data_IF_521188713149
#
_entry.id   IF_521188713149
#
_cell.length_a   1.000
_cell.length_b   1.000
_cell.length_c   1.000
_cell.angle_alpha   90.00
_cell.angle_beta   90.00
_cell.angle_gamma   90.00
#
_symmetry.space_group_name_H-M   'P 1'
#
loop_
_entity.id
_entity.type
_entity.pdbx_description
1 polymer ?
#
# COMPACT_ATOMS: atom_id res chain seq x y z
N UNK A 1 -2.20 -14.56 -11.12
CA UNK A 1 -1.96 -13.89 -9.88
C UNK A 1 -2.63 -13.58 -9.11
N UNK A 2 -2.95 -14.10 -7.68
CA UNK A 2 -3.71 -14.00 -6.97
C UNK A 2 -3.66 -12.34 -6.42
N UNK A 3 -4.66 -11.39 -6.38
CA UNK A 3 -4.75 -10.00 -5.87
C UNK A 3 -5.08 -9.78 -4.50
N UNK A 4 -4.49 -9.43 -3.52
CA UNK A 4 -4.32 -9.78 -2.56
C UNK A 4 -5.49 -8.29 -1.95
N UNK A 5 -6.43 -8.54 -1.88
CA UNK A 5 -7.39 -7.09 -1.56
C UNK A 5 -7.70 -7.00 0.41
N UNK A 6 -7.33 -6.33 0.72
CA UNK A 6 -7.53 -5.55 2.07
C UNK A 6 -8.50 -4.95 2.55
N UNK A 7 -9.12 -5.15 3.17
CA UNK A 7 -9.84 -3.88 3.73
C UNK A 7 -10.20 -3.34 4.87
N UNK A 8 -9.42 -2.23 4.07
CA UNK A 8 -9.70 -1.19 5.32
C UNK A 8 -10.89 -0.49 5.37
N UNK A 9 -11.78 -0.47 6.42
CA UNK A 9 -12.43 0.65 7.21
C UNK A 9 -14.11 1.09 5.95
N UNK A 10 -13.94 0.60 4.34
CA UNK A 10 -14.79 0.59 3.70
C UNK A 10 -14.05 1.43 1.98
N UNK A 11 -13.05 1.39 2.09
CA UNK A 11 -11.93 1.44 0.89
C UNK A 11 -11.31 -0.16 0.52
N UNK A 12 -11.63 -0.68 -0.55
CA UNK A 12 -11.21 -1.86 -1.72
C UNK A 12 -9.46 -0.85 -2.01
N UNK A 13 -8.50 -1.01 -1.12
CA UNK A 13 -7.06 -0.56 -1.64
C UNK A 13 -6.27 -1.72 -2.00
N UNK A 14 -6.02 -2.06 -3.37
CA UNK A 14 -5.34 -3.17 -3.78
C UNK A 14 -3.98 -2.35 -4.13
N UNK A 15 -3.14 -3.84 -3.03
CA UNK A 15 -1.51 -3.22 -2.54
C UNK A 15 -0.94 -3.10 -3.56
N UNK A 16 -1.09 -3.41 -5.12
CA UNK A 16 -0.40 -3.68 -6.05
C UNK A 16 -0.53 -2.33 -6.60
N UNK A 17 -1.16 -1.39 -6.47
CA UNK A 17 -1.55 0.12 -7.08
C UNK A 17 -0.57 1.01 -5.92
N UNK A 18 -0.76 0.53 -4.25
CA UNK A 18 0.22 1.05 -3.55
C UNK A 18 1.95 0.74 -3.55
N UNK A 19 1.93 -0.14 -4.43
CA UNK A 19 3.45 -1.14 -4.67
C UNK A 19 4.43 -0.45 -6.03
N UNK A 20 3.20 -0.48 -6.88
CA UNK A 20 3.55 0.57 -7.96
C UNK A 20 3.73 2.04 -7.90
N UNK A 21 3.11 2.75 -6.73
CA UNK A 21 3.28 4.16 -6.35
C UNK A 21 4.81 4.40 -5.78
N UNK A 22 4.88 3.05 -5.56
CA UNK A 22 6.68 3.36 -4.23
C UNK A 22 7.86 3.04 -5.47
N UNK A 23 7.60 1.74 -6.32
CA UNK A 23 8.43 1.85 -6.97
C UNK A 23 8.77 2.50 -8.58
N UNK A 24 7.20 3.59 -8.26
CA UNK A 24 7.93 5.34 -9.06
C UNK A 24 8.22 6.07 -8.84
N UNK A 25 8.86 5.90 -7.52
CA UNK A 25 9.59 6.53 -6.41
C UNK A 25 8.36 7.64 -5.39
N UNK A 26 7.23 7.65 -5.34
CA UNK A 26 6.22 8.35 -4.68
C UNK A 26 6.75 8.18 -3.40
N UNK A 27 6.75 8.92 -2.48
CA UNK A 27 6.64 8.74 -1.31
C UNK A 27 5.58 8.53 -0.16
N UNK A 28 5.61 7.63 0.97
CA UNK A 28 4.88 7.01 1.57
C UNK A 28 3.89 8.00 2.32
N UNK A 29 4.39 9.24 2.19
CA UNK A 29 3.38 10.21 2.76
C UNK A 29 2.16 10.77 1.63
N UNK A 30 2.60 10.48 0.23
CA UNK A 30 1.97 10.75 -0.95
C UNK A 30 1.02 9.74 -1.17
N UNK A 31 1.59 8.08 -0.87
CA UNK A 31 0.72 7.63 -1.26
C UNK A 31 -0.59 7.46 -0.29
N UNK A 32 -0.05 7.72 1.29
CA UNK A 32 -1.23 7.98 2.11
C UNK A 32 -2.26 8.54 2.14
N UNK A 33 -1.27 9.98 1.65
CA UNK A 33 -2.83 11.01 1.02
C UNK A 33 -3.17 10.74 0.13
N UNK A 34 -2.94 9.86 -1.32
CA UNK A 34 -3.77 9.79 -2.47
C UNK A 34 -4.83 8.76 -1.96
N UNK A 35 -4.32 7.44 -0.99
CA UNK A 35 -5.20 6.41 -0.67
C UNK A 35 -6.12 7.32 0.23
N UNK A 36 -5.79 8.14 1.16
CA UNK A 36 -6.51 8.60 2.76
C UNK A 36 -6.47 7.36 3.39
N UNK A 37 -5.08 7.10 3.92
CA UNK A 37 -5.15 5.83 4.85
C UNK A 37 -3.94 6.39 5.77
N UNK A 38 -4.08 6.42 6.91
CA UNK A 38 -2.60 6.31 7.87
C UNK A 38 -0.97 5.89 7.19
N UNK A 39 0.18 7.04 7.05
CA UNK A 39 1.69 6.83 6.61
C UNK A 39 1.24 5.24 7.43
N UNK A 40 1.65 5.11 9.08
CA UNK A 40 1.92 4.02 9.54
C UNK A 40 1.31 2.78 8.66
N UNK A 41 0.13 2.16 7.65
CA UNK A 41 -0.47 1.34 7.41
C UNK A 41 0.56 1.63 5.63
N UNK A 42 0.87 2.24 5.35
CA UNK A 42 1.81 2.09 4.20
C UNK A 42 3.16 1.53 4.04
N UNK A 43 3.40 2.27 5.49
CA UNK A 43 4.96 1.57 6.06
C UNK A 43 4.75 0.12 6.22
N UNK A 44 3.44 -0.57 7.26
CA UNK A 44 3.04 -1.88 7.48
C UNK A 44 3.07 -2.34 6.11
N UNK A 45 2.38 -1.92 4.83
CA UNK A 45 2.38 -2.95 3.89
C UNK A 45 3.56 -2.96 3.48
N UNK A 46 4.29 -2.07 3.35
CA UNK A 46 5.55 -2.36 2.58
C UNK A 46 6.75 -3.32 3.03
N UNK A 47 6.30 -3.32 4.56
CA UNK A 47 7.35 -4.17 5.19
C UNK A 47 7.20 -5.70 5.18
N UNK A 48 5.39 -5.97 4.91
CA UNK A 48 5.12 -7.67 4.95
C UNK A 48 5.50 -7.44 3.34
N UNK A 49 5.52 -6.77 2.27
CA UNK A 49 5.94 -7.11 0.74
C UNK A 49 7.24 -7.85 1.00
N UNK A 50 8.33 -7.27 1.66
CA UNK A 50 9.80 -8.19 1.48
C UNK A 50 9.82 -9.07 2.49
N UNK A 51 8.43 -9.85 3.02
CA UNK A 51 8.44 -11.17 4.01
C UNK A 51 8.36 -12.32 3.12
N UNK A 52 7.86 -12.28 1.62
CA UNK A 52 7.81 -13.16 1.00
C UNK A 52 8.85 -13.69 0.17
N UNK A 53 10.26 -13.47 0.70
CA UNK A 53 11.31 -14.12 -0.48
C UNK A 53 11.59 -15.47 0.92
#
# INVERSE_FOLDING_TARGET
MKKKRIKLNHKNIDLHDIEELYEMGLSEEEIARDFDIPIKYVDSLMKDADREE
#
